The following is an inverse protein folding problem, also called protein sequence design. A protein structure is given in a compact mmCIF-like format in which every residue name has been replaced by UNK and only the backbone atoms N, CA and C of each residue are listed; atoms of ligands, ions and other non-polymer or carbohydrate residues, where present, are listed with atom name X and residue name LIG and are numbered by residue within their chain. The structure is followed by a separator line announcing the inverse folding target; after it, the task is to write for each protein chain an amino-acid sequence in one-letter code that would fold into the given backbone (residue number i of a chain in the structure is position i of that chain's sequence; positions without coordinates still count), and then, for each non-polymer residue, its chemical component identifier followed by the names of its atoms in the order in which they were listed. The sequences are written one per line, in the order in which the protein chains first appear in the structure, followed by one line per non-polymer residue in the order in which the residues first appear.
data_IF_040211435431
#
_entry.id   IF_040211435431
#
_cell.length_a   1.000
_cell.length_b   1.000
_cell.length_c   1.000
_cell.angle_alpha   90.00
_cell.angle_beta   90.00
_cell.angle_gamma   90.00
#
_symmetry.space_group_name_H-M   'P 1'
#
loop_
_entity.id
_entity.type
_entity.pdbx_description
1 polymer ?
#
# COMPACT_ATOMS: atom_id res chain seq x y z
N UNK A 1 -33.93 -9.91 -1.40
CA UNK A 1 -33.84 -10.65 -0.16
C UNK A 1 -32.63 -11.03 -0.01
N UNK A 2 -31.53 -11.36 -1.08
CA UNK A 2 -30.26 -12.30 -0.81
C UNK A 2 -29.66 -11.03 0.02
N UNK A 3 -29.67 -9.87 -0.54
CA UNK A 3 -28.41 -8.65 -0.14
C UNK A 3 -29.05 -8.27 1.17
N UNK A 4 -30.26 -7.77 1.50
CA UNK A 4 -30.53 -7.21 3.07
C UNK A 4 -30.03 -7.81 4.11
N UNK A 5 -30.34 -9.24 3.88
CA UNK A 5 -29.81 -10.29 5.06
C UNK A 5 -28.48 -10.82 5.27
N UNK A 6 -27.32 -10.45 4.51
CA UNK A 6 -26.39 -10.72 4.14
C UNK A 6 -25.84 -10.10 5.19
N UNK A 7 -24.19 -10.27 6.12
CA UNK A 7 -23.60 -9.36 6.89
C UNK A 7 -21.96 -8.90 6.51
N UNK A 8 -21.97 -9.97 5.76
CA UNK A 8 -20.35 -9.66 4.99
C UNK A 8 -19.90 -8.95 4.35
N UNK A 9 -21.29 -7.72 3.22
CA UNK A 9 -20.94 -6.59 2.52
C UNK A 9 -21.63 -5.65 3.31
N UNK A 10 -21.07 -4.83 4.02
CA UNK A 10 -21.57 -3.67 4.73
C UNK A 10 -22.02 -2.86 3.52
N UNK A 11 -21.78 -2.38 1.77
CA UNK A 11 -22.38 -1.62 1.50
C UNK A 11 -23.50 -2.51 0.37
N UNK A 12 -23.70 -3.75 0.43
CA UNK A 12 -24.69 -4.22 -0.37
C UNK A 12 -25.74 -4.25 0.62
N UNK A 13 -25.51 -4.46 2.03
CA UNK A 13 -26.24 -4.59 3.05
C UNK A 13 -27.37 -3.42 3.16
N UNK A 14 -26.56 -1.94 2.70
CA UNK A 14 -27.09 -0.67 3.21
C UNK A 14 -27.89 -0.22 2.24
N UNK A 15 -27.25 -0.31 0.65
CA UNK A 15 -27.94 -0.68 -0.60
C UNK A 15 -27.90 -0.96 -1.44
N UNK A 16 -28.89 -2.31 -0.79
CA UNK A 16 -28.49 -3.67 -2.25
C UNK A 16 -28.59 -3.37 -3.63
N UNK A 17 -29.24 -2.13 -4.05
CA UNK A 17 -29.88 -1.79 -5.98
C UNK A 17 -27.63 -1.36 -6.20
N UNK A 18 -27.42 -0.27 -5.47
CA UNK A 18 -26.75 0.32 -5.46
C UNK A 18 -25.10 0.09 -5.73
N UNK A 19 -25.41 -0.90 -4.65
CA UNK A 19 -24.27 -1.45 -4.17
C UNK A 19 -23.53 -2.94 -5.21
N UNK A 20 -24.76 -3.50 -5.70
CA UNK A 20 -24.30 -4.11 -7.02
C UNK A 20 -24.17 -3.32 -8.21
N UNK A 21 -24.40 -2.14 -8.26
CA UNK A 21 -23.89 -1.46 -9.56
C UNK A 21 -22.59 -1.00 -9.21
N UNK A 22 -22.00 -0.67 -8.18
CA UNK A 22 -20.67 -0.05 -8.04
C UNK A 22 -19.63 -1.45 -8.60
N UNK A 23 -19.92 -2.59 -7.97
CA UNK A 23 -19.15 -3.67 -8.51
C UNK A 23 -19.06 -4.12 -10.41
N UNK A 24 -20.21 -3.91 -10.47
CA UNK A 24 -20.55 -3.72 -12.37
C UNK A 24 -19.86 -2.63 -12.95
N UNK A 25 -19.73 -1.71 -12.03
CA UNK A 25 -18.81 0.17 -12.60
C UNK A 25 -17.60 -0.12 -12.62
N UNK A 26 -17.05 -0.72 -11.24
CA UNK A 26 -15.45 -0.99 -11.02
C UNK A 26 -15.15 -2.08 -12.12
N UNK A 27 -16.03 -2.99 -12.32
CA UNK A 27 -15.06 -4.13 -13.30
C UNK A 27 -15.44 -3.34 -14.97
N UNK A 28 -16.61 -3.20 -15.43
CA UNK A 28 -16.65 -2.28 -16.52
C UNK A 28 -15.47 -0.68 -16.88
N UNK A 29 -14.95 -0.25 -15.55
CA UNK A 29 -14.38 1.01 -15.28
C UNK A 29 -12.74 0.46 -16.08
N UNK A 30 -12.80 -0.93 -15.89
CA UNK A 30 -11.52 -1.60 -15.77
C UNK A 30 -11.14 -1.64 -17.63
N UNK A 31 -12.30 -1.68 -17.95
CA UNK A 31 -11.84 -1.72 -19.48
C UNK A 31 -12.31 -0.30 -19.88
N UNK A 32 -12.89 0.65 -19.53
CA UNK A 32 -13.14 1.92 -20.01
C UNK A 32 -11.01 2.58 -19.92
N UNK A 33 -11.03 2.72 -18.75
CA UNK A 33 -9.62 2.73 -18.96
C UNK A 33 -8.44 2.71 -19.38
N UNK A 34 -8.53 1.90 -20.46
CA UNK A 34 -7.43 1.50 -21.67
C UNK A 34 -8.00 2.75 -22.77
N UNK A 35 -9.53 3.69 -23.00
CA UNK A 35 -9.80 4.13 -23.92
C UNK A 35 -10.42 5.35 -23.37
N UNK A 36 -10.32 5.36 -21.62
CA UNK A 36 -10.39 6.73 -21.39
C UNK A 36 -10.04 7.21 -20.32
N UNK A 37 -8.58 7.90 -20.79
CA UNK A 37 -7.63 8.89 -20.41
C UNK A 37 -7.80 8.94 -18.56
N UNK A 38 -7.63 8.14 -17.67
CA UNK A 38 -7.09 8.55 -16.07
C UNK A 38 -6.30 7.26 -16.04
N UNK A 39 -5.11 8.02 -16.27
CA UNK A 39 -4.03 7.50 -15.29
C UNK A 39 -4.03 6.98 -14.15
N UNK A 40 -4.31 6.12 -13.60
CA UNK A 40 -4.56 5.51 -11.94
C UNK A 40 -3.76 6.44 -11.12
N UNK A 41 -2.68 7.04 -11.54
CA UNK A 41 -2.20 8.34 -10.43
C UNK A 41 -2.31 9.27 -10.49
N UNK A 42 -3.35 9.81 -11.22
CA UNK A 42 -3.56 11.15 -11.12
C UNK A 42 -4.46 11.72 -10.19
N UNK A 43 -5.27 10.79 -9.40
CA UNK A 43 -5.95 11.10 -7.95
C UNK A 43 -5.08 11.15 -7.13
N UNK A 44 -5.62 12.61 -6.83
CA UNK A 44 -4.81 13.28 -5.35
C UNK A 44 -6.21 13.26 -4.02
N UNK A 45 -6.06 13.32 -2.93
CA UNK A 45 -4.57 13.06 -2.35
C UNK A 45 -4.09 11.66 -2.19
N UNK A 46 -4.95 10.43 -2.34
CA UNK A 46 -4.92 9.49 -2.69
C UNK A 46 -4.52 8.75 -3.80
N UNK A 47 -3.60 7.97 -4.57
CA UNK A 47 -4.07 7.52 -5.71
C UNK A 47 -4.55 6.22 -5.76
N UNK A 48 -5.25 5.53 -6.71
CA UNK A 48 -6.12 4.34 -6.72
C UNK A 48 -5.37 3.44 -6.41
N UNK A 49 -3.85 3.39 -6.66
CA UNK A 49 -3.28 2.22 -6.46
C UNK A 49 -3.02 1.89 -4.71
N UNK A 50 -3.20 2.92 -4.18
CA UNK A 50 -2.26 3.36 -2.62
C UNK A 50 -3.89 2.71 -1.80
N UNK A 51 -5.13 3.53 -2.37
CA UNK A 51 -6.25 2.62 -1.79
C UNK A 51 -6.93 1.30 -1.90
N UNK A 52 -6.15 0.46 -3.24
CA UNK A 52 -6.60 -0.46 -3.71
C UNK A 52 -5.46 -2.12 -2.58
N UNK A 53 -4.41 -1.09 -2.40
CA UNK A 53 -3.15 -1.63 -1.57
C UNK A 53 -4.06 -1.94 -0.44
N UNK A 54 -4.36 -0.75 0.41
CA UNK A 54 -4.89 -0.70 1.82
C UNK A 54 -6.07 -1.86 2.13
N UNK A 55 -7.30 -1.46 1.14
CA UNK A 55 -8.30 -2.23 1.00
C UNK A 55 -7.78 -4.16 0.82
N UNK A 56 -6.79 -4.11 0.18
CA UNK A 56 -5.98 -5.61 -0.08
C UNK A 56 -5.66 -5.94 1.75
N UNK A 57 -4.68 -5.00 2.03
CA UNK A 57 -4.40 -5.40 3.43
C UNK A 57 -5.50 -5.41 4.91
N UNK A 58 -6.54 -4.79 4.87
CA UNK A 58 -7.85 -4.22 5.45
C UNK A 58 -8.46 -5.92 5.19
N UNK A 59 -8.95 -6.81 4.53
CA UNK A 59 -9.62 -8.04 4.07
C UNK A 59 -8.51 -9.11 4.64
N UNK A 60 -7.09 -9.11 4.62
CA UNK A 60 -6.01 -10.46 5.02
C UNK A 60 -5.62 -10.38 3.95
N UNK A 61 -5.62 -9.82 2.64
CA UNK A 61 -5.48 -10.82 1.18
C UNK A 61 -3.71 -10.24 1.34
N UNK A 62 -3.50 -11.37 0.48
CA UNK A 62 -1.92 -11.21 0.02
C UNK A 62 -1.95 -9.78 -0.77
N UNK A 63 -0.90 -8.80 -0.20
CA UNK A 63 -0.46 -7.36 -1.09
C UNK A 63 0.12 -7.47 -1.62
N UNK A 64 0.90 -8.37 -2.19
CA UNK A 64 1.94 -8.38 -3.15
C UNK A 64 0.93 -8.11 -4.53
N UNK A 65 2.38 -7.45 -5.09
CA UNK A 65 1.82 -7.80 -6.73
C UNK A 65 3.22 -7.44 -7.49
N UNK A 66 2.91 -8.05 -8.51
CA UNK A 66 3.89 -7.87 -9.53
C UNK A 66 5.07 -7.30 -10.12
N UNK A 67 6.33 -7.69 -9.72
CA UNK A 67 7.36 -6.87 -10.61
C UNK A 67 6.81 -6.39 -11.70
N UNK A 68 7.29 -5.02 -11.34
CA UNK A 68 6.66 -3.69 -12.14
C UNK A 68 6.22 -2.58 -11.87
N UNK A 69 7.24 -1.19 -11.96
CA UNK A 69 6.46 -0.02 -11.68
C UNK A 69 6.10 0.71 -12.67
N UNK A 70 4.48 1.19 -12.64
CA UNK A 70 4.32 2.18 -13.50
C UNK A 70 4.47 3.91 -13.09
N UNK A 71 5.04 3.61 -12.03
CA UNK A 71 5.55 5.04 -11.82
C UNK A 71 6.42 5.51 -12.71
N UNK A 72 6.19 6.93 -12.79
CA UNK A 72 7.26 8.05 -13.28
C UNK A 72 8.28 8.05 -12.67
N UNK A 73 9.30 7.54 -13.34
CA UNK A 73 10.81 7.75 -12.35
C UNK A 73 11.88 9.01 -12.80
N UNK A 74 11.36 10.41 -14.13
CA UNK A 74 11.47 11.15 -14.21
C UNK A 74 11.87 12.53 -13.16
N UNK A 75 10.61 12.78 -12.08
CA UNK A 75 10.97 13.05 -10.96
C UNK A 75 12.27 13.47 -10.12
N UNK A 76 12.75 14.66 -10.21
CA UNK A 76 13.73 14.72 -9.17
C UNK A 76 13.29 14.15 -7.69
N UNK A 77 13.99 13.05 -7.34
CA UNK A 77 13.98 12.85 -5.62
C UNK A 77 13.17 10.98 -5.80
N UNK A 78 13.15 10.90 -7.14
CA UNK A 78 12.22 9.53 -7.15
C UNK A 78 13.64 8.20 -6.96
N UNK A 79 13.35 7.54 -6.09
CA UNK A 79 14.14 6.74 -5.46
C UNK A 79 14.09 5.40 -6.60
N UNK A 80 15.10 5.21 -6.78
CA UNK A 80 15.48 3.75 -7.58
C UNK A 80 15.99 2.91 -7.44
N UNK A 81 16.11 1.18 -7.13
CA UNK A 81 16.99 0.10 -6.75
C UNK A 81 17.88 -0.54 -7.79
N UNK A 82 18.88 0.12 -7.60
CA UNK A 82 20.05 -0.47 -9.13
C UNK A 82 20.32 -1.91 -8.06
N UNK A 83 19.92 -3.37 -8.91
CA UNK A 83 20.55 -4.24 -8.69
C UNK A 83 21.65 -4.02 -8.36
N UNK A 84 22.56 -5.10 -7.62
CA UNK A 84 24.46 -4.79 -7.52
C UNK A 84 24.49 -6.39 -8.47
N UNK A 85 25.21 -6.12 -9.59
CA UNK A 85 25.65 -7.47 -10.33
C UNK A 85 26.01 -8.60 -9.32
N UNK A 86 27.06 -8.13 -8.23
CA UNK A 86 27.22 -8.86 -7.89
C UNK A 86 27.37 -8.78 -6.19
N UNK A 87 27.41 -9.97 -5.55
CA UNK A 87 26.72 -10.03 -3.81
C UNK A 87 28.52 -9.42 -3.18
N UNK A 88 27.50 -7.81 -2.15
CA UNK A 88 28.95 -8.08 -1.64
C UNK A 88 29.42 -9.13 -0.20
N UNK A 89 31.43 -9.05 -0.68
CA UNK A 89 31.88 -9.59 0.42
C UNK A 89 31.66 -9.61 2.13
N UNK A 90 31.76 -10.28 2.95
CA UNK A 90 31.46 -10.36 4.00
C UNK A 90 31.73 -8.86 5.00
N UNK A 91 33.21 -8.63 4.05
CA UNK A 91 33.81 -7.23 5.12
C UNK A 91 33.16 -6.06 4.10
N UNK A 92 32.48 -6.59 3.08
CA UNK A 92 32.02 -5.20 2.67
C UNK A 92 30.53 -5.00 3.54
N UNK A 93 30.06 -5.92 4.26
CA UNK A 93 29.18 -5.73 4.67
C UNK A 93 29.32 -4.50 5.81
N UNK A 94 28.24 -3.43 5.58
CA UNK A 94 28.26 -2.49 7.19
C UNK A 94 27.27 -3.33 8.05
N UNK A 95 27.94 -3.09 9.11
CA UNK A 95 26.66 -2.48 10.78
C UNK A 95 25.98 -1.70 10.17
N UNK A 96 24.78 -1.97 10.81
CA UNK A 96 23.41 -0.96 11.17
C UNK A 96 24.01 0.20 12.23
N UNK A 97 24.35 1.12 11.85
CA UNK A 97 24.62 2.59 13.05
C UNK A 97 23.82 2.49 13.64
N UNK A 98 23.54 2.65 15.68
CA UNK A 98 22.70 3.01 16.13
C UNK A 98 22.20 4.26 15.70
N UNK A 99 20.59 4.09 15.71
CA UNK A 99 19.84 5.75 15.83
C UNK A 99 19.14 5.98 16.98
N UNK A 100 19.43 6.91 16.66
CA UNK A 100 18.29 7.76 18.65
C UNK A 100 17.32 8.33 17.59
N UNK A 101 16.25 7.81 18.10
CA UNK A 101 14.68 8.65 18.12
C UNK A 101 14.37 9.22 19.27
N UNK A 102 14.06 10.46 19.21
CA UNK A 102 13.64 11.26 20.03
C UNK A 102 14.48 11.61 20.93
N UNK A 103 15.57 12.27 21.18
CA UNK A 103 17.17 12.78 21.53
C UNK A 103 16.16 13.63 23.08
N UNK A 104 15.02 14.50 22.73
CA UNK A 104 14.60 15.19 23.33
C UNK A 104 13.33 14.42 24.18
N UNK A 105 13.21 13.01 23.70
CA UNK A 105 11.90 12.19 24.75
C UNK A 105 12.47 12.22 26.17
N UNK A 106 11.16 12.04 27.09
CA UNK A 106 11.88 11.65 28.54
C UNK A 106 12.72 10.14 28.59
N UNK A 107 12.34 9.13 27.47
CA UNK A 107 13.39 8.11 27.83
C UNK A 107 13.34 8.35 25.78
N UNK A 108 14.67 8.23 25.43
CA UNK A 108 14.86 8.13 24.03
C UNK A 108 15.02 6.95 23.34
N UNK A 109 14.93 6.77 22.29
CA UNK A 109 15.22 5.52 22.30
C UNK A 109 15.81 4.91 20.96
N UNK A 110 16.99 4.31 21.07
CA UNK A 110 17.98 3.70 20.56
C UNK A 110 18.41 2.87 19.93
N UNK A 111 18.70 2.42 18.69
CA UNK A 111 18.38 0.79 17.82
C UNK A 111 18.70 0.62 16.82
N UNK A 112 19.42 -0.40 16.49
CA UNK A 112 20.29 -0.87 15.85
C UNK A 112 19.40 -1.79 14.70
N UNK A 113 18.49 -1.71 15.05
CA UNK A 113 17.52 -2.77 14.29
C UNK A 113 16.85 -2.09 12.74
N UNK A 114 16.52 -2.03 11.90
CA UNK A 114 16.27 -1.46 10.98
C UNK A 114 15.03 -1.75 10.88
N UNK A 115 14.31 -2.34 11.22
CA UNK A 115 12.76 -2.73 11.55
C UNK A 115 12.48 -2.60 13.04
N UNK A 116 11.16 -1.70 13.47
CA UNK A 116 11.06 -1.91 14.57
C UNK A 116 9.55 -1.75 14.87
N UNK A 117 8.75 -3.22 15.71
CA UNK A 117 7.67 -2.63 15.94
C UNK A 117 7.51 -1.95 16.73
N UNK A 118 6.61 -1.04 16.93
CA UNK A 118 5.97 -0.35 17.92
C UNK A 118 4.24 -0.92 18.45
N UNK A 119 4.47 -1.00 19.53
CA UNK A 119 3.36 -1.34 20.66
C UNK A 119 2.23 -0.23 20.39
N UNK A 120 1.76 0.78 19.83
CA UNK A 120 0.64 1.48 19.23
C UNK A 120 0.35 0.85 17.90
N UNK A 121 -0.66 -0.21 18.47
CA UNK A 121 -1.92 -0.58 18.26
C UNK A 121 -1.79 -1.27 16.49
N UNK A 122 -1.10 -2.68 16.59
CA UNK A 122 -1.61 -3.62 15.92
C UNK A 122 -3.49 -4.01 16.07
N UNK A 123 -4.15 -2.94 15.85
CA UNK A 123 -5.41 -3.09 15.96
C UNK A 123 -6.37 -3.24 16.98
N UNK A 124 -6.27 -2.11 18.12
CA UNK A 124 -7.16 -1.44 18.63
C UNK A 124 -8.40 -0.18 17.99
#
# INVERSE_FOLDING_TARGET
FIDSTQTKHAVRRNYPVIGRFRYIFEALGEYFRQYFFAMDREELPFNRAQRAWVYRAAKGVDTTVAFGSTRDLRPAGTVTFANCPFPPLDQDAADTAVVEIGPHARTPYRTASIYNISGMSYGA
#
